data_IF_367360975174
#
_entry.id   IF_367360975174
#
_cell.length_a   1.000
_cell.length_b   1.000
_cell.length_c   1.000
_cell.angle_alpha   90.00
_cell.angle_beta   90.00
_cell.angle_gamma   90.00
#
_symmetry.space_group_name_H-M   'P 1'
#
loop_
_entity.id
_entity.type
_entity.pdbx_description
1 polymer ?
#
# COMPACT_ATOMS: atom_id res chain seq x y z
N UNK A 1 6.12 36.49 0.91
CA UNK A 1 6.11 35.83 1.06
C UNK A 1 5.73 34.48 1.85
N UNK A 2 6.17 33.53 1.38
CA UNK A 2 5.35 32.37 2.13
C UNK A 2 5.17 30.80 1.09
N UNK A 3 5.87 31.41 0.38
CA UNK A 3 5.05 30.11 -1.31
C UNK A 3 6.09 28.73 -0.81
N UNK A 4 7.19 28.84 -0.42
CA UNK A 4 8.34 27.93 -0.76
C UNK A 4 8.44 27.09 1.20
N UNK A 5 7.19 26.72 1.82
CA UNK A 5 6.98 26.34 2.99
C UNK A 5 6.08 24.30 2.75
N UNK A 6 6.00 24.37 1.37
CA UNK A 6 5.21 23.37 1.13
C UNK A 6 6.24 21.42 1.09
N UNK A 7 7.53 22.19 1.01
CA UNK A 7 8.72 21.37 1.37
C UNK A 7 9.18 20.20 2.34
N UNK A 8 8.37 20.54 3.24
CA UNK A 8 8.54 19.55 4.92
C UNK A 8 7.27 19.11 5.38
N UNK A 9 5.98 18.94 4.61
CA UNK A 9 5.15 18.35 5.01
C UNK A 9 5.26 17.04 5.40
N UNK A 10 5.10 16.28 6.86
CA UNK A 10 4.74 14.67 7.31
C UNK A 10 3.35 14.71 6.81
N UNK A 11 3.49 14.04 5.62
CA UNK A 11 2.13 13.75 4.79
C UNK A 11 1.95 12.64 5.98
N UNK A 12 0.29 12.25 6.11
CA UNK A 12 0.08 11.23 7.00
C UNK A 12 -0.15 10.11 5.79
N UNK A 13 -0.24 8.66 6.54
CA UNK A 13 -0.55 7.70 5.86
C UNK A 13 -1.86 7.27 5.16
N UNK A 14 -2.70 8.16 5.66
CA UNK A 14 -4.19 8.61 5.18
C UNK A 14 -4.12 9.36 3.99
N UNK A 15 -3.60 10.51 4.29
CA UNK A 15 -3.13 11.74 3.23
C UNK A 15 -2.49 10.86 1.70
N UNK A 16 -1.20 9.87 1.83
CA UNK A 16 -0.51 9.30 1.08
C UNK A 16 -1.55 8.45 0.54
N UNK A 17 -2.79 7.30 0.73
CA UNK A 17 -3.46 6.77 0.51
C UNK A 17 -4.55 7.46 -0.83
N UNK A 18 -4.75 8.81 0.09
CA UNK A 18 -5.88 9.20 -0.84
C UNK A 18 -4.83 9.91 -2.41
N UNK A 19 -3.13 10.58 -2.18
CA UNK A 19 -2.51 10.64 -2.96
C UNK A 19 -2.71 9.91 -4.69
N UNK A 20 -2.26 8.28 -4.06
CA UNK A 20 -2.30 7.18 -4.60
C UNK A 20 -3.43 6.09 -5.24
N UNK A 21 -4.30 6.53 -4.97
CA UNK A 21 -5.97 6.29 -5.38
C UNK A 21 -6.55 7.29 -5.89
N UNK A 22 -5.73 8.38 -6.46
CA UNK A 22 -6.10 9.59 -7.25
C UNK A 22 -7.27 10.57 -6.99
N UNK A 23 -8.29 10.25 -5.45
CA UNK A 23 -8.45 11.16 -4.78
C UNK A 23 -7.89 12.49 -4.75
N UNK A 24 -6.80 12.80 -4.71
CA UNK A 24 -6.11 13.77 -4.60
C UNK A 24 -5.11 13.52 -4.75
N UNK A 25 -4.78 15.12 -5.28
CA UNK A 25 -3.31 15.54 -6.61
C UNK A 25 -1.96 15.53 -5.20
N UNK A 26 -1.23 15.24 -5.61
CA UNK A 26 -0.16 14.62 -5.23
C UNK A 26 1.21 15.69 -5.62
N UNK A 27 2.33 16.15 -4.05
CA UNK A 27 3.24 17.45 -4.84
C UNK A 27 3.54 17.53 -5.85
N UNK A 28 4.16 16.45 -6.41
CA UNK A 28 4.71 16.48 -7.78
C UNK A 28 4.20 16.86 -9.03
N UNK A 29 2.38 16.51 -8.65
CA UNK A 29 1.82 16.78 -9.68
C UNK A 29 1.26 18.34 -9.80
N UNK A 30 1.13 18.67 -8.41
CA UNK A 30 1.15 20.02 -8.82
C UNK A 30 2.15 20.59 -9.19
N UNK A 31 3.68 20.62 -8.90
CA UNK A 31 4.94 20.98 -9.24
C UNK A 31 5.31 20.83 -10.75
N UNK A 32 4.43 20.31 -11.61
CA UNK A 32 4.29 19.39 -12.97
C UNK A 32 3.74 20.41 -13.73
N UNK A 33 2.32 20.87 -13.08
CA UNK A 33 1.45 21.94 -13.64
C UNK A 33 2.23 23.21 -13.45
N UNK A 34 2.34 23.22 -12.51
CA UNK A 34 3.11 25.09 -12.26
C UNK A 34 4.00 24.92 -13.62
N UNK A 35 5.34 24.19 -13.48
CA UNK A 35 6.12 24.31 -14.39
C UNK A 35 5.33 24.52 -15.71
N UNK A 36 4.40 23.44 -16.31
CA UNK A 36 3.78 23.51 -17.66
C UNK A 36 3.63 24.98 -17.75
N UNK A 37 2.86 25.58 -16.57
CA UNK A 37 2.06 26.94 -16.84
C UNK A 37 3.47 27.85 -17.09
N UNK A 38 4.13 28.09 -16.33
CA UNK A 38 5.57 28.66 -16.55
C UNK A 38 6.35 28.62 -17.86
N UNK A 39 6.23 27.34 -18.21
CA UNK A 39 6.64 27.43 -19.37
C UNK A 39 5.89 27.92 -20.90
N UNK A 40 4.76 27.76 -20.84
CA UNK A 40 3.49 28.19 -21.76
C UNK A 40 3.56 29.53 -21.71
N UNK A 41 3.57 30.34 -20.25
CA UNK A 41 3.77 32.11 -20.10
C UNK A 41 4.70 32.39 -21.03
N UNK A 42 6.31 31.61 -20.49
CA UNK A 42 7.11 31.84 -21.00
C UNK A 42 7.63 32.36 -22.49
N UNK A 43 7.06 31.25 -23.62
CA UNK A 43 6.98 31.02 -24.99
C UNK A 43 6.34 31.76 -25.19
N UNK A 44 4.81 31.87 -24.84
CA UNK A 44 3.77 32.80 -25.43
C UNK A 44 4.78 34.47 -25.34
N UNK A 45 5.37 34.68 -24.56
CA UNK A 45 6.17 36.20 -24.13
C UNK A 45 7.39 36.50 -25.16
N UNK A 46 7.79 35.15 -25.14
CA UNK A 46 8.47 35.91 -26.59
C UNK A 46 8.30 35.91 -28.09
N UNK A 47 7.02 36.03 -28.28
CA UNK A 47 6.19 36.58 -29.59
C UNK A 47 5.25 38.03 -28.79
N UNK A 48 6.00 38.92 -28.25
CA UNK A 48 5.15 40.14 -27.83
C UNK A 48 4.35 40.53 -29.54
N UNK A 49 3.13 41.16 -29.30
CA UNK A 49 2.43 41.94 -30.33
C UNK A 49 3.42 42.46 -31.28
N UNK A 50 4.81 43.41 -30.77
CA UNK A 50 5.36 43.78 -31.57
C UNK A 50 6.18 43.40 -33.13
N UNK A 51 6.37 41.84 -32.55
CA UNK A 51 7.20 40.92 -33.64
C UNK A 51 6.08 40.78 -34.41
N UNK A 52 5.18 40.36 -33.55
CA UNK A 52 3.55 39.58 -34.38
C UNK A 52 3.52 40.79 -35.60
N UNK A 53 3.30 41.64 -35.30
CA UNK A 53 3.06 42.43 -36.41
C UNK A 53 4.03 43.47 -37.11
N UNK A 54 5.31 43.10 -36.72
CA UNK A 54 6.42 43.23 -37.76
C UNK A 54 6.66 42.02 -38.94
N UNK A 55 6.17 40.60 -38.75
CA UNK A 55 5.59 40.07 -40.10
C UNK A 55 4.54 40.17 -40.82
N UNK A 56 3.79 41.34 -40.60
CA UNK A 56 2.90 41.53 -41.02
C UNK A 56 2.57 42.84 -41.86
N UNK A 57 4.02 43.62 -42.49
CA UNK A 57 4.92 44.89 -42.56
C UNK A 57 3.92 45.13 -43.73
N UNK A 58 3.36 43.93 -45.07
CA UNK A 58 3.12 44.58 -46.05
C UNK A 58 1.56 44.90 -46.12
N UNK A 59 0.60 44.54 -44.84
CA UNK A 59 -0.13 44.67 -44.78
C UNK A 59 -0.92 46.10 -44.14
N UNK A 60 0.32 46.84 -43.88
CA UNK A 60 -0.01 48.22 -43.32
C UNK A 60 -0.12 49.20 -43.79
N UNK A 61 -0.71 48.80 -44.96
CA UNK A 61 -1.26 49.90 -46.05
C UNK A 61 -2.86 50.39 -45.86
N UNK A 62 -3.20 49.56 -45.07
CA UNK A 62 -4.84 50.03 -44.66
C UNK A 62 -5.13 50.60 -43.22
N UNK A 63 -5.21 51.64 -42.77
CA UNK A 63 -5.14 52.38 -41.90
C UNK A 63 -6.11 51.92 -40.43
N UNK A 64 -6.16 50.37 -40.49
CA UNK A 64 -7.17 49.37 -39.87
C UNK A 64 -6.74 48.39 -39.80
N UNK A 65 -5.32 47.97 -40.48
CA UNK A 65 -4.72 46.48 -40.26
C UNK A 65 -4.21 46.60 -38.57
N UNK A 66 -3.89 47.47 -37.80
CA UNK A 66 -3.53 47.31 -36.56
C UNK A 66 -4.13 46.87 -35.43
N UNK A 67 -6.02 47.67 -35.50
CA UNK A 67 -6.23 47.32 -34.48
C UNK A 67 -6.97 45.65 -34.85
N UNK A 68 -7.30 45.28 -35.87
CA UNK A 68 -7.67 43.76 -36.21
C UNK A 68 -6.37 43.13 -35.84
N UNK A 69 -5.20 43.28 -36.08
CA UNK A 69 -4.33 42.15 -35.73
C UNK A 69 -4.25 42.31 -34.36
N UNK A 70 -3.82 43.51 -33.59
CA UNK A 70 -4.34 43.49 -32.20
C UNK A 70 -5.42 42.72 -31.69
N UNK A 71 -6.15 42.98 -32.49
CA UNK A 71 -7.86 41.83 -31.81
C UNK A 71 -7.34 40.15 -32.36
N UNK A 72 -6.84 39.45 -33.39
CA UNK A 72 -5.98 38.53 -33.78
C UNK A 72 -5.56 37.86 -32.78
N UNK A 73 -4.19 38.94 -32.27
CA UNK A 73 -2.94 38.53 -31.32
C UNK A 73 -3.29 38.10 -30.20
N UNK A 74 -4.57 38.96 -29.44
CA UNK A 74 -5.33 38.86 -28.08
C UNK A 74 -6.27 37.65 -27.90
N UNK A 75 -6.68 37.38 -29.29
CA UNK A 75 -7.34 35.93 -28.82
C UNK A 75 -6.81 34.90 -29.11
N UNK A 76 -5.59 34.54 -30.55
CA UNK A 76 -5.50 33.54 -30.76
C UNK A 76 -4.21 32.90 -29.69
N UNK A 77 -3.24 34.07 -29.25
CA UNK A 77 -2.58 33.11 -27.89
C UNK A 77 -3.08 33.02 -26.53
N UNK A 78 -4.10 33.51 -26.16
CA UNK A 78 -4.87 33.20 -25.09
C UNK A 78 -5.89 31.46 -25.12
N UNK A 79 -6.54 31.65 -26.65
CA UNK A 79 -6.62 30.46 -27.17
C UNK A 79 -6.06 29.53 -27.38
N UNK A 80 -4.88 29.22 -27.43
CA UNK A 80 -3.40 28.46 -28.00
C UNK A 80 -3.38 28.30 -26.81
N UNK A 81 -3.07 29.20 -25.64
CA UNK A 81 -2.72 28.55 -24.21
C UNK A 81 -3.87 27.57 -23.89
N UNK A 82 -4.99 28.11 -23.83
CA UNK A 82 -5.99 27.64 -23.19
C UNK A 82 -6.28 26.27 -23.97
N UNK A 83 -6.25 26.00 -25.27
CA UNK A 83 -5.91 24.54 -25.98
C UNK A 83 -4.75 23.65 -25.02
N UNK A 84 -3.80 24.24 -25.17
CA UNK A 84 -2.40 23.31 -24.96
C UNK A 84 -2.62 23.13 -23.28
N UNK A 85 -3.16 23.55 -22.55
CA UNK A 85 -3.32 23.46 -20.85
C UNK A 85 -4.94 22.55 -21.17
N UNK A 86 -5.30 22.41 -21.84
CA UNK A 86 -6.76 21.69 -21.87
C UNK A 86 -5.77 19.83 -22.64
N UNK A 87 -5.07 20.11 -23.49
CA UNK A 87 -4.78 18.90 -23.71
C UNK A 87 -3.54 18.22 -23.37
N UNK A 88 -2.90 19.49 -22.24
CA UNK A 88 -1.96 18.91 -21.20
C UNK A 88 -3.14 17.76 -20.09
N UNK A 89 -3.67 18.54 -19.24
CA UNK A 89 -4.72 17.87 -18.64
C UNK A 89 -5.04 16.43 -19.37
N UNK A 90 -5.77 16.76 -20.30
CA UNK A 90 -6.13 15.29 -21.09
C UNK A 90 -4.63 14.14 -21.24
N UNK A 91 -3.77 14.27 -21.60
CA UNK A 91 -2.57 13.44 -21.42
C UNK A 91 -2.46 13.43 -19.92
N UNK A 92 -2.73 14.11 -18.61
CA UNK A 92 -2.51 14.00 -17.68
C UNK A 92 -3.44 12.41 -16.83
N UNK A 93 -4.66 12.72 -17.66
CA UNK A 93 -5.65 11.80 -17.19
C UNK A 93 -5.64 10.27 -17.52
N UNK A 94 -5.05 10.42 -19.28
CA UNK A 94 -5.20 9.37 -19.94
C UNK A 94 -4.18 8.17 -19.46
N UNK A 95 -2.99 9.06 -18.95
CA UNK A 95 -1.56 8.50 -18.64
C UNK A 95 -1.66 7.90 -17.32
N UNK A 96 -2.40 8.30 -16.68
CA UNK A 96 -2.50 8.34 -15.26
C UNK A 96 -1.44 9.02 -14.19
N UNK A 97 -0.53 10.14 -14.76
CA UNK A 97 0.42 10.83 -14.78
C UNK A 97 0.08 11.15 -12.84
N UNK A 98 -1.02 11.27 -12.79
CA UNK A 98 -1.09 11.87 -10.88
C UNK A 98 -0.76 10.40 -10.49
N UNK A 99 -1.39 9.41 -10.51
CA UNK A 99 -1.62 8.46 -9.83
C UNK A 99 0.76 7.54 -9.77
N UNK A 100 1.14 7.83 -10.81
CA UNK A 100 2.54 7.48 -11.16
C UNK A 100 3.51 8.24 -10.37
N UNK A 101 2.52 9.39 -10.46
CA UNK A 101 3.85 10.77 -9.32
C UNK A 101 3.37 10.40 -8.01
N UNK A 102 2.52 10.02 -7.57
CA UNK A 102 2.00 10.02 -6.15
C UNK A 102 2.77 8.70 -5.53
N UNK A 103 2.77 7.56 -5.84
CA UNK A 103 3.60 6.46 -6.47
C UNK A 103 5.03 6.46 -6.06
N UNK A 104 6.00 7.44 -6.90
CA UNK A 104 6.64 7.41 -6.70
C UNK A 104 7.10 8.27 -5.69
N UNK A 105 6.48 8.87 -5.39
CA UNK A 105 6.97 9.80 -3.87
C UNK A 105 7.08 8.95 -2.66
N UNK A 106 5.62 7.73 -2.81
CA UNK A 106 5.63 7.12 -1.60
C UNK A 106 6.91 5.96 -1.50
N UNK A 107 7.23 5.46 -2.69
CA UNK A 107 8.33 4.60 -3.19
C UNK A 107 9.98 5.43 -2.70
N UNK A 108 9.96 6.61 -2.58
CA UNK A 108 11.21 7.09 -2.56
C UNK A 108 10.41 7.36 -1.05
N UNK A 109 9.86 7.62 0.01
CA UNK A 109 9.94 7.86 1.75
C UNK A 109 10.11 6.72 1.93
N UNK A 110 9.57 5.02 1.66
CA UNK A 110 9.79 3.88 1.47
C UNK A 110 11.03 3.36 1.85
N UNK A 111 11.76 3.88 0.89
CA UNK A 111 13.62 3.58 0.59
C UNK A 111 13.87 3.54 2.39
N UNK A 112 14.25 2.70 2.56
CA UNK A 112 15.45 2.57 3.83
C UNK A 112 15.94 3.77 3.76
N UNK A 113 16.35 4.18 5.36
CA UNK A 113 17.52 5.49 5.31
C UNK A 113 18.83 4.30 5.58
N UNK A 114 20.19 4.45 4.50
CA UNK A 114 21.30 3.93 5.01
C UNK A 114 21.59 4.93 6.13
N UNK A 115 22.85 4.49 6.67
CA UNK A 115 23.38 4.92 8.02
C UNK A 115 24.15 6.61 7.84
N UNK A 116 24.23 6.74 6.57
CA UNK A 116 24.76 8.48 5.86
C UNK A 116 23.95 9.07 5.87
N UNK A 117 22.68 8.94 6.35
CA UNK A 117 21.30 9.57 6.14
C UNK A 117 20.77 9.55 4.59
N UNK A 118 21.21 8.74 3.57
CA UNK A 118 20.73 8.81 2.21
C UNK A 118 19.80 7.88 2.26
N UNK A 119 18.98 7.91 1.27
CA UNK A 119 17.94 6.90 1.12
C UNK A 119 18.40 5.35 0.23
N UNK A 120 18.42 4.18 0.30
CA UNK A 120 18.88 3.17 -0.23
C UNK A 120 18.67 3.51 -1.94
N UNK A 121 19.43 3.20 -2.69
CA UNK A 121 19.48 3.78 -4.22
C UNK A 121 18.32 2.20 -4.43
N UNK A 122 17.48 2.89 -5.75
CA UNK A 122 16.63 1.71 -6.08
C UNK A 122 18.08 0.83 -6.82
N UNK A 123 17.29 -0.78 -5.71
CA UNK A 123 18.44 -1.66 -6.31
C UNK A 123 18.01 -1.91 -7.63
N UNK A 124 19.42 -1.80 -8.76
CA UNK A 124 19.79 -2.59 -9.96
C UNK A 124 18.76 -3.74 -9.93
N UNK A 125 18.78 -3.65 -11.54
CA UNK A 125 17.70 -4.98 -12.35
C UNK A 125 18.19 -6.45 -11.81
N UNK A 126 17.31 -6.22 -10.34
CA UNK A 126 17.43 -8.02 -9.75
C UNK A 126 17.50 -9.10 -11.21
N UNK A 127 17.86 -9.73 -10.83
CA UNK A 127 17.35 -11.10 -12.15
C UNK A 127 15.91 -11.54 -11.96
N UNK A 128 15.11 -11.80 -13.16
CA UNK A 128 13.94 -12.52 -12.86
C UNK A 128 13.34 -13.82 -11.84
N UNK A 129 15.14 -14.50 -12.25
CA UNK A 129 14.94 -15.80 -11.19
C UNK A 129 15.31 -15.88 -9.40
N UNK A 130 15.69 -14.20 -9.32
CA UNK A 130 16.42 -14.14 -7.92
C UNK A 130 15.35 -13.02 -7.26
N UNK A 131 14.45 -12.80 -8.10
CA UNK A 131 13.33 -12.35 -7.30
C UNK A 131 12.55 -13.24 -7.10
N UNK A 132 12.12 -14.33 -8.55
CA UNK A 132 10.98 -15.40 -7.47
C UNK A 132 11.92 -16.25 -6.82
N UNK A 133 13.20 -16.37 -6.68
CA UNK A 133 13.45 -17.00 -5.69
C UNK A 133 13.48 -16.74 -3.89
N UNK A 134 13.75 -15.30 -4.23
CA UNK A 134 13.35 -13.93 -3.31
C UNK A 134 11.89 -14.52 -2.12
N UNK A 135 11.26 -14.02 -3.26
CA UNK A 135 9.79 -14.41 -2.95
C UNK A 135 8.84 -15.61 -2.58
N UNK A 136 9.28 -17.19 -3.09
CA UNK A 136 9.27 -18.14 -2.90
C UNK A 136 9.78 -18.16 -1.57
N UNK A 137 10.96 -17.92 -1.38
CA UNK A 137 12.03 -18.53 0.14
C UNK A 137 10.66 -17.89 1.22
N UNK A 138 10.26 -16.03 1.18
CA UNK A 138 9.68 -15.74 2.06
C UNK A 138 8.42 -16.54 2.22
N UNK A 139 7.27 -17.04 1.28
CA UNK A 139 6.43 -17.85 1.01
C UNK A 139 6.70 -18.98 2.19
N UNK A 140 7.66 -20.14 1.73
CA UNK A 140 8.15 -20.76 2.26
C UNK A 140 8.43 -20.56 3.75
N UNK A 141 8.82 -19.63 4.43
CA UNK A 141 9.14 -19.10 5.36
C UNK A 141 8.06 -19.06 6.30
N UNK A 142 7.42 -18.24 6.02
CA UNK A 142 5.99 -17.71 6.20
C UNK A 142 4.82 -19.12 6.52
N UNK A 143 5.03 -20.20 5.35
CA UNK A 143 4.40 -21.92 5.75
C UNK A 143 4.82 -22.32 6.83
N UNK A 144 6.33 -22.62 6.53
CA UNK A 144 7.08 -23.05 7.78
C UNK A 144 6.27 -22.75 9.56
N UNK A 145 6.20 -21.06 9.41
CA UNK A 145 5.89 -20.67 10.57
C UNK A 145 4.29 -20.73 10.85
N UNK A 146 3.44 -21.43 9.72
CA UNK A 146 2.17 -21.81 10.24
C UNK A 146 2.27 -22.74 10.24
N UNK A 147 2.63 -24.12 9.96
CA UNK A 147 2.95 -25.37 10.55
C UNK A 147 3.57 -25.89 11.60
N UNK A 148 4.68 -25.04 12.01
CA UNK A 148 5.05 -25.05 13.34
C UNK A 148 3.94 -24.35 14.31
N UNK A 149 3.50 -23.80 14.23
CA UNK A 149 1.96 -23.03 15.21
C UNK A 149 1.16 -24.19 14.81
N UNK A 150 0.51 -24.91 14.15
CA UNK A 150 -0.13 -25.81 13.94
C UNK A 150 0.51 -27.24 14.51
N UNK A 151 1.93 -27.49 14.88
CA UNK A 151 2.21 -28.47 15.18
C UNK A 151 2.52 -28.69 16.53
N UNK A 152 2.95 -27.46 17.39
CA UNK A 152 3.05 -26.80 18.38
C UNK A 152 1.71 -27.31 18.79
N UNK A 153 0.25 -26.65 18.55
CA UNK A 153 -1.18 -26.68 18.48
C UNK A 153 -1.52 -28.08 19.31
N UNK A 154 -0.91 -29.36 17.96
CA UNK A 154 -1.65 -30.71 18.32
C UNK A 154 -0.65 -31.66 19.17
N UNK A 155 0.73 -31.16 19.26
CA UNK A 155 1.36 -31.55 20.40
C UNK A 155 0.75 -31.34 21.68
N UNK A 156 0.76 -29.94 22.16
CA UNK A 156 -0.73 -29.40 23.66
C UNK A 156 -1.53 -30.12 23.36
N UNK A 157 -2.28 -30.52 22.53
CA UNK A 157 -3.46 -30.94 22.53
C UNK A 157 -3.75 -32.37 22.64
N UNK A 158 -2.73 -33.03 22.37
CA UNK A 158 -2.14 -34.75 22.45
C UNK A 158 -1.59 -35.11 23.73
N UNK A 159 -1.08 -33.88 24.51
CA UNK A 159 -0.72 -34.06 25.69
C UNK A 159 -1.63 -33.81 26.42
N UNK A 160 -2.84 -32.83 26.56
CA UNK A 160 -3.86 -32.81 27.51
C UNK A 160 -4.81 -34.13 27.57
N UNK A 161 -5.04 -34.46 25.76
CA UNK A 161 -5.55 -35.81 25.85
C UNK A 161 -4.92 -36.84 26.29
N UNK A 162 -3.48 -37.06 26.67
CA UNK A 162 -2.88 -38.34 27.44
C UNK A 162 -2.77 -37.88 28.88
N UNK A 163 -3.21 -37.10 29.49
CA UNK A 163 -2.97 -36.90 30.68
C UNK A 163 -4.85 -37.37 31.20
N UNK A 164 -5.48 -36.49 29.88
CA UNK A 164 -7.01 -36.56 30.17
C UNK A 164 -7.52 -38.91 30.62
N UNK A 165 -6.37 -39.11 29.56
CA UNK A 165 -6.84 -40.95 29.62
C UNK A 165 -6.00 -41.22 30.97
N UNK A 166 -4.95 -41.23 31.29
CA UNK A 166 -3.89 -41.61 32.68
C UNK A 166 -4.81 -40.92 33.77
N UNK A 167 -5.56 -40.11 33.56
CA UNK A 167 -6.97 -39.67 34.85
C UNK A 167 -7.77 -40.85 34.96
N UNK A 168 -8.65 -41.19 33.92
CA UNK A 168 -9.62 -42.35 33.54
C UNK A 168 -9.10 -43.28 33.74
N UNK A 169 -7.81 -43.95 33.37
CA UNK A 169 -7.38 -45.22 33.67
C UNK A 169 -7.22 -45.58 35.35
N UNK A 170 -7.12 -44.28 36.10
CA UNK A 170 -6.86 -44.01 37.76
C UNK A 170 -8.03 -44.44 38.45
N UNK A 171 -9.36 -43.59 37.92
CA UNK A 171 -10.77 -43.83 38.12
C UNK A 171 -11.22 -44.91 38.36
N UNK A 172 -10.83 -45.74 36.81
CA UNK A 172 -11.13 -46.97 36.52
C UNK A 172 -10.55 -48.25 37.72
N UNK A 173 -9.67 -47.91 37.90
CA UNK A 173 -8.83 -48.77 38.71
C UNK A 173 -9.21 -48.59 40.33
N UNK A 174 -9.39 -47.16 40.67
CA UNK A 174 -10.17 -46.92 41.82
C UNK A 174 -11.47 -47.47 42.01
N UNK A 175 -12.73 -47.51 41.37
CA UNK A 175 -13.45 -48.08 40.79
C UNK A 175 -13.90 -49.74 40.79
N UNK A 176 -12.82 -50.38 40.00
CA UNK A 176 -12.27 -51.87 40.71
C UNK A 176 -12.15 -52.13 42.17
N UNK A 177 -11.30 -51.28 42.51
CA UNK A 177 -11.11 -51.59 43.41
C UNK A 177 -12.29 -51.78 44.84
N UNK A 178 -12.29 -50.77 44.44
CA UNK A 178 -14.36 -50.52 45.45
C UNK A 178 -15.26 -51.53 45.44
N UNK A 179 -15.59 -51.80 43.52
CA UNK A 179 -16.20 -53.04 43.56
C UNK A 179 -15.81 -54.11 44.05
N UNK A 180 -14.35 -54.80 43.81
CA UNK A 180 -14.05 -55.54 44.54
C UNK A 180 -14.02 -56.00 46.35
N UNK A 181 -13.66 -54.49 46.93
CA UNK A 181 -13.99 -54.69 48.08
C UNK A 181 -16.07 -55.07 48.90
N UNK A 182 -16.30 -53.95 47.56
CA UNK A 182 -18.05 -54.66 47.89
C UNK A 182 -18.47 -55.77 47.65
N UNK A 183 -17.78 -56.69 46.88
CA UNK A 183 -17.74 -57.95 46.51
C UNK A 183 -17.50 -58.57 47.62
N UNK A 184 -16.36 -58.81 48.10
CA UNK A 184 -15.57 -59.48 49.32
C UNK A 184 -16.60 -59.00 50.77
N UNK A 185 -17.08 -57.84 50.84
CA UNK A 185 -17.85 -57.65 52.19
C UNK A 185 -19.39 -57.96 52.27
N UNK A 186 -20.11 -58.77 50.75
CA UNK A 186 -21.03 -59.12 50.60
C UNK A 186 -20.95 -60.63 50.88
N UNK A 187 -20.16 -61.52 50.04
CA UNK A 187 -19.17 -62.54 50.30
C UNK A 187 -19.18 -62.70 51.77
N UNK A 188 -18.79 -62.08 52.54
CA UNK A 188 -18.57 -61.94 54.11
C UNK A 188 -19.93 -62.37 54.95
N UNK A 189 -20.94 -61.18 54.12
CA UNK A 189 -22.40 -60.89 54.77
C UNK A 189 -23.00 -63.07 54.19
N UNK A 190 -22.75 -63.31 53.59
CA UNK A 190 -23.49 -64.47 52.50
C UNK A 190 -22.79 -65.45 53.60
N UNK A 191 -21.62 -65.44 53.85
CA UNK A 191 -20.96 -66.15 54.82
C UNK A 191 -21.46 -66.52 56.23
N UNK A 192 -21.41 -64.99 56.56
CA UNK A 192 -22.06 -64.61 58.05
C UNK A 192 -23.83 -65.64 57.79
N UNK A 193 -24.38 -65.18 57.49
CA UNK A 193 -25.63 -65.92 57.38
C UNK A 193 -26.04 -66.77 57.11
N UNK A 194 -25.21 -67.79 56.41
CA UNK A 194 -25.16 -69.48 56.17
C UNK A 194 -25.06 -70.10 57.74
N UNK A 195 -23.97 -69.14 58.31
CA UNK A 195 -23.75 -69.92 59.50
C UNK A 195 -24.37 -69.80 61.04
N UNK A 196 -25.31 -68.79 60.22
CA UNK A 196 -26.55 -68.59 61.40
C UNK A 196 -27.82 -69.31 61.44
N UNK A 197 -27.76 -69.73 60.49
CA UNK A 197 -28.70 -70.84 59.44
C UNK A 197 -28.87 -72.19 59.62
N UNK A 198 -27.49 -72.61 60.47
CA UNK A 198 -27.02 -74.27 60.97
C UNK A 198 -26.72 -74.15 62.44
#
# INVERSE_FOLDING_TARGET
MNELSLLNLELSDEEIAQFVSGEREGIKMIKLKLFHDMIIEKSLSEIPFQKFFECYSDLNKHLDTKSFLSYIYSNVFPTLSERIKSDFQLICKERQISIKLSELEQLHREQPLLQNGKRAPPFCVVNPEEQIKTQISELKLQEKGRLLSIYQNLLNENNKSKKQVEDLEKQKNLLIQKINSKIDNVSKLVELSVSLDT
#
